data_IF_928244736503
#
_entry.id   IF_928244736503
#
_cell.length_a   1.000
_cell.length_b   1.000
_cell.length_c   1.000
_cell.angle_alpha   90.00
_cell.angle_beta   90.00
_cell.angle_gamma   90.00
#
_symmetry.space_group_name_H-M   'P 1'
#
loop_
_entity.id
_entity.type
_entity.pdbx_description
1 polymer ?
#
# COMPACT_ATOMS: atom_id res chain seq x y z
N UNK A 1 44.45 7.90 -12.25
CA UNK A 1 44.05 6.84 -11.47
C UNK A 1 43.02 7.19 -10.71
N UNK A 2 41.68 7.88 -11.38
CA UNK A 2 40.34 8.17 -10.76
C UNK A 2 39.65 7.82 -11.50
N UNK A 3 38.48 7.07 -11.37
CA UNK A 3 37.04 7.20 -11.99
C UNK A 3 36.48 5.94 -11.82
N UNK A 4 36.90 4.87 -10.86
CA UNK A 4 36.15 3.74 -11.32
C UNK A 4 35.77 3.30 -10.39
N UNK A 5 35.76 4.08 -8.96
CA UNK A 5 35.29 3.63 -7.33
C UNK A 5 33.94 4.11 -7.20
N UNK A 6 33.56 5.52 -8.01
CA UNK A 6 32.27 6.09 -7.30
C UNK A 6 31.02 5.51 -8.18
N UNK A 7 31.21 4.95 -9.46
CA UNK A 7 29.84 4.29 -9.85
C UNK A 7 29.70 2.64 -9.42
N UNK A 8 30.40 1.79 -8.70
CA UNK A 8 29.90 0.68 -8.06
C UNK A 8 28.73 0.66 -6.65
N UNK A 9 29.62 1.70 -5.95
CA UNK A 9 28.70 2.20 -5.01
C UNK A 9 27.26 2.90 -5.07
N UNK A 10 27.46 3.24 -6.48
CA UNK A 10 25.67 3.79 -6.83
C UNK A 10 25.22 2.82 -7.40
N UNK A 11 25.82 2.05 -8.12
CA UNK A 11 24.65 0.95 -8.49
C UNK A 11 24.38 -0.54 -7.51
N UNK A 12 25.65 -0.30 -6.61
CA UNK A 12 24.89 -1.37 -5.26
C UNK A 12 24.45 -0.55 -4.14
N UNK A 13 23.78 0.55 -4.39
CA UNK A 13 23.08 1.43 -3.89
C UNK A 13 21.56 1.14 -4.40
N UNK A 14 21.32 1.59 -5.73
CA UNK A 14 20.45 1.16 -6.86
C UNK A 14 19.99 -0.21 -5.92
N UNK A 15 20.65 -1.00 -6.17
CA UNK A 15 20.04 -2.52 -6.02
C UNK A 15 19.90 -3.20 -4.87
N UNK A 16 20.51 -2.33 -3.65
CA UNK A 16 19.96 -2.92 -2.49
C UNK A 16 19.24 -1.95 -2.18
N UNK A 17 18.18 -1.10 -2.55
CA UNK A 17 17.24 -0.87 -2.01
C UNK A 17 16.06 -1.49 -2.73
N UNK A 18 15.47 -2.44 -1.97
CA UNK A 18 14.19 -2.90 -2.01
C UNK A 18 13.34 -2.10 -3.12
N UNK A 19 13.02 -2.21 -3.96
CA UNK A 19 11.83 -1.35 -4.65
C UNK A 19 10.70 -2.26 -3.62
N UNK A 20 9.96 -0.90 -3.32
CA UNK A 20 8.82 -1.07 -2.32
C UNK A 20 7.49 -2.03 -3.47
N UNK A 21 6.98 -3.13 -2.66
CA UNK A 21 6.33 -4.03 -2.88
C UNK A 21 5.05 -3.98 -4.03
N UNK A 22 4.86 -4.60 -5.73
CA UNK A 22 4.18 -3.71 -6.04
C UNK A 22 2.51 -3.47 -5.36
N UNK A 23 2.11 -4.78 -4.35
CA UNK A 23 1.18 -4.27 -3.71
C UNK A 23 1.34 -3.06 -2.71
N UNK A 24 1.85 -2.68 -2.22
CA UNK A 24 1.98 -1.51 -1.62
C UNK A 24 2.18 -0.08 -2.48
N UNK A 25 2.98 -0.37 -3.30
CA UNK A 25 2.68 1.31 -4.90
C UNK A 25 1.20 1.16 -4.89
N UNK A 26 0.97 0.16 -5.73
CA UNK A 26 -0.77 0.06 -5.81
C UNK A 26 -1.45 0.63 -5.11
N UNK A 27 -1.27 -0.09 -4.39
CA UNK A 27 -2.41 0.69 -2.48
C UNK A 27 -1.96 1.62 -2.72
N UNK A 28 -0.99 2.38 -2.75
CA UNK A 28 -0.93 4.15 -2.77
C UNK A 28 -1.41 4.80 -3.49
N UNK A 29 -0.74 4.31 -4.95
CA UNK A 29 -1.56 5.18 -6.44
C UNK A 29 -3.31 5.05 -5.91
N UNK A 30 -3.73 3.63 -5.57
CA UNK A 30 -4.69 3.83 -5.54
C UNK A 30 -6.17 4.71 -4.54
N UNK A 31 -5.02 4.88 -3.55
CA UNK A 31 -5.78 5.83 -2.11
C UNK A 31 -5.43 7.17 -2.71
N UNK A 32 -4.30 7.57 -2.93
CA UNK A 32 -3.78 8.90 -3.77
C UNK A 32 -5.14 9.41 -4.84
N UNK A 33 -5.55 8.67 -5.37
CA UNK A 33 -6.46 9.58 -6.77
C UNK A 33 -7.75 10.13 -6.20
N UNK A 34 -8.27 10.90 -6.42
CA UNK A 34 -8.95 11.71 -5.76
C UNK A 34 -10.48 11.39 -6.44
N UNK A 35 -10.45 10.83 -7.66
CA UNK A 35 -12.08 10.17 -8.09
C UNK A 35 -11.98 8.68 -7.58
N UNK A 36 -11.01 8.07 -6.53
CA UNK A 36 -11.55 7.29 -5.66
C UNK A 36 -12.34 7.80 -4.40
N UNK A 37 -12.16 9.02 -3.70
CA UNK A 37 -12.34 9.52 -2.72
C UNK A 37 -13.41 9.04 -2.01
N UNK A 38 -14.77 8.74 -2.57
CA UNK A 38 -16.32 8.69 -1.96
C UNK A 38 -16.19 7.21 -1.56
N UNK A 39 -14.94 6.41 -2.36
CA UNK A 39 -14.81 4.83 -1.79
C UNK A 39 -14.07 4.62 -0.91
N UNK A 40 -12.42 5.19 -1.00
CA UNK A 40 -11.44 4.84 -0.18
C UNK A 40 -10.76 6.28 -0.29
N UNK A 41 -10.10 6.99 0.36
CA UNK A 41 -9.36 7.82 0.26
C UNK A 41 -8.32 8.22 2.08
N UNK A 42 -7.33 9.25 1.81
CA UNK A 42 -6.77 9.37 3.22
C UNK A 42 -7.38 10.07 4.10
N UNK A 43 -7.28 9.32 5.46
CA UNK A 43 -7.61 10.35 6.85
C UNK A 43 -7.25 11.93 5.96
N UNK A 44 -7.41 13.30 7.25
CA UNK A 44 -7.16 14.15 6.93
C UNK A 44 -5.65 14.68 7.60
N UNK A 45 -5.32 13.83 7.94
CA UNK A 45 -3.78 13.85 8.36
C UNK A 45 -2.81 13.07 7.58
N UNK A 46 -3.34 12.70 6.45
CA UNK A 46 -2.28 11.81 5.21
C UNK A 46 -1.70 10.52 6.02
N UNK A 47 -2.08 10.38 7.19
CA UNK A 47 -1.37 8.93 8.03
C UNK A 47 -1.95 7.68 7.54
N UNK A 48 -2.74 7.52 7.26
CA UNK A 48 -4.11 6.32 7.23
C UNK A 48 -5.05 6.64 6.28
N UNK A 49 -5.53 5.26 5.38
CA UNK A 49 -6.40 5.29 4.91
C UNK A 49 -7.75 4.72 5.54
N UNK A 50 -8.82 5.54 4.41
CA UNK A 50 -10.07 4.74 5.10
C UNK A 50 -10.98 4.37 3.96
N UNK A 51 -11.80 3.29 3.96
CA UNK A 51 -12.15 2.63 3.31
C UNK A 51 -13.71 3.20 3.56
N UNK A 52 -14.36 3.88 2.85
CA UNK A 52 -15.74 4.12 3.13
C UNK A 52 -16.90 3.30 2.77
N UNK A 53 -16.54 2.67 1.42
CA UNK A 53 -17.65 1.42 0.81
C UNK A 53 -17.18 0.23 0.41
N UNK A 54 -16.88 -0.66 1.45
CA UNK A 54 -16.10 -2.19 1.29
C UNK A 54 -16.76 -2.75 0.18
N UNK A 55 -17.86 -2.87 -0.38
CA UNK A 55 -18.57 -3.40 -1.52
C UNK A 55 -18.09 -3.05 -2.35
N UNK A 56 -17.59 -1.50 -2.86
CA UNK A 56 -17.81 -0.94 -4.37
C UNK A 56 -15.90 -0.84 -4.22
N UNK A 57 -15.44 -1.05 -3.33
CA UNK A 57 -13.94 -1.05 -3.35
C UNK A 57 -13.58 -2.71 -3.69
N UNK A 58 -14.45 -3.79 -3.19
CA UNK A 58 -13.90 -4.96 -3.52
C UNK A 58 -14.49 -5.08 -5.03
N UNK A 59 -15.61 -4.65 -5.50
CA UNK A 59 -16.42 -5.13 -6.70
C UNK A 59 -15.35 -4.37 -7.90
N UNK A 60 -15.57 -2.98 -7.35
CA UNK A 60 -15.26 -2.04 -8.42
C UNK A 60 -13.68 -1.34 -8.74
N UNK A 61 -12.91 -1.19 -7.46
CA UNK A 61 -11.62 -1.00 -7.27
C UNK A 61 -10.37 -1.93 -7.54
N UNK A 62 -10.96 -3.04 -6.17
CA UNK A 62 -9.82 -4.48 -6.06
C UNK A 62 -9.55 -4.75 -7.77
N UNK A 63 -10.37 -5.24 -8.56
CA UNK A 63 -10.06 -5.96 -10.29
C UNK A 63 -9.37 -4.70 -10.74
N UNK A 64 -9.34 -3.25 -10.83
CA UNK A 64 -9.03 -2.35 -11.60
C UNK A 64 -7.18 -2.39 -11.05
N UNK A 65 -6.92 -2.72 -10.13
CA UNK A 65 -5.43 -2.50 -9.33
C UNK A 65 -4.61 -4.18 -9.39
N UNK A 66 -5.83 -5.28 -8.48
CA UNK A 66 -5.28 -6.31 -8.60
C UNK A 66 -5.84 -7.38 -9.31
N UNK A 67 -5.74 -8.56 -9.25
CA UNK A 67 -6.37 -9.95 -10.26
C UNK A 67 -7.27 -10.56 -9.13
N UNK A 68 -7.80 -9.52 -8.26
CA UNK A 68 -8.85 -10.34 -7.39
C UNK A 68 -10.29 -9.37 -7.03
N UNK A 69 -11.18 -9.64 -6.58
CA UNK A 69 -12.22 -8.78 -6.02
C UNK A 69 -12.28 -8.94 -4.60
N UNK A 70 -11.46 -9.66 -3.83
CA UNK A 70 -11.90 -10.22 -2.94
C UNK A 70 -11.07 -9.44 -1.80
N UNK A 71 -11.60 -8.73 -0.86
CA UNK A 71 -11.59 -7.84 0.20
C UNK A 71 -10.68 -8.40 1.58
N UNK A 72 -10.79 -9.80 1.78
CA UNK A 72 -10.09 -10.34 2.81
C UNK A 72 -8.86 -11.10 2.17
N UNK A 73 -8.47 -10.87 0.88
CA UNK A 73 -7.13 -11.54 0.48
C UNK A 73 -6.39 -9.95 0.41
N UNK A 74 -6.88 -8.93 0.04
CA UNK A 74 -5.88 -7.41 0.45
C UNK A 74 -6.08 -7.30 1.79
N UNK A 75 -7.17 -7.10 2.82
CA UNK A 75 -6.37 -7.14 3.80
C UNK A 75 -5.58 -7.98 4.36
N UNK A 76 -5.33 -9.50 4.24
CA UNK A 76 -4.26 -10.19 4.41
C UNK A 76 -3.22 -9.62 4.22
N UNK A 77 -3.03 -9.55 2.70
CA UNK A 77 -1.28 -8.89 2.60
C UNK A 77 -1.21 -7.50 3.20
N UNK A 78 -2.15 -6.58 3.40
CA UNK A 78 -1.84 -5.17 4.45
C UNK A 78 -1.02 -6.04 5.42
N UNK A 79 -1.76 -6.69 5.81
CA UNK A 79 -1.39 -7.24 7.51
C UNK A 79 0.01 -7.58 7.40
N UNK A 80 0.17 -8.48 5.93
CA UNK A 80 1.97 -9.32 6.20
C UNK A 80 2.66 -7.78 6.00
N UNK A 81 2.31 -6.98 5.25
CA UNK A 81 3.49 -6.00 5.10
C UNK A 81 3.08 -4.45 6.30
N UNK A 82 1.98 -4.51 6.87
CA UNK A 82 2.23 -3.61 8.39
C UNK A 82 2.56 -4.36 9.39
N UNK A 83 2.75 -5.75 9.97
CA UNK A 83 3.40 -6.32 10.39
C UNK A 83 5.00 -6.16 10.38
N UNK A 84 5.64 -6.13 9.21
CA UNK A 84 7.05 -6.55 8.92
C UNK A 84 7.43 -5.05 8.71
N UNK A 85 6.88 -3.74 8.53
CA UNK A 85 7.32 -2.43 8.57
C UNK A 85 7.13 -1.50 9.88
N UNK A 86 5.83 -1.87 10.09
CA UNK A 86 5.72 -1.00 11.21
C UNK A 86 5.43 -0.01 11.20
N UNK A 87 5.15 0.10 9.60
CA UNK A 87 4.47 1.38 9.23
C UNK A 87 3.36 2.33 9.74
N UNK A 88 2.45 1.72 9.66
CA UNK A 88 0.57 1.83 10.34
C UNK A 88 -0.11 1.10 11.49
N UNK A 89 0.87 1.39 12.64
CA UNK A 89 0.36 0.71 14.18
C UNK A 89 -0.91 1.51 14.22
N UNK A 90 -1.81 2.29 13.27
CA UNK A 90 -2.73 3.01 13.92
C UNK A 90 -4.27 2.54 12.43
N UNK A 91 -3.90 1.23 11.97
CA UNK A 91 -4.99 1.08 10.98
C UNK A 91 -5.24 -0.64 11.38
N UNK A 92 -6.34 -0.92 11.60
CA UNK A 92 -6.75 -2.46 11.77
C UNK A 92 -7.39 -2.67 12.97
N UNK A 93 -7.23 -1.71 14.03
CA UNK A 93 -7.52 -2.79 15.37
C UNK A 93 -9.14 -2.42 15.94
N UNK A 94 -9.49 -1.63 14.80
CA UNK A 94 -10.94 -0.99 15.55
C UNK A 94 -12.11 -2.16 14.64
N UNK A 95 -12.01 -2.74 13.47
CA UNK A 95 -12.93 -3.52 12.88
C UNK A 95 -12.91 -4.80 12.86
N UNK A 96 -11.73 -5.47 13.40
CA UNK A 96 -11.78 -6.78 13.75
C UNK A 96 -12.85 -7.92 15.15
N UNK A 97 -12.92 -6.68 15.71
CA UNK A 97 -14.05 -6.75 16.83
C UNK A 97 -15.35 -6.21 16.95
N UNK A 98 -16.13 -6.00 15.69
CA UNK A 98 -17.32 -5.33 15.82
C UNK A 98 -18.31 -6.63 15.08
N UNK A 99 -18.36 -7.55 14.87
CA UNK A 99 -18.97 -8.83 14.64
C UNK A 99 -19.08 -9.87 15.10
#
# INVERSE_FOLDING_TARGET
MVGEYHEKGLVEYIIRKPSPPPFLVKTYMLVEDPATDEVVSWNAEGTAFVVWQAAEFARDLLPAFFKHCNFSSFVRQLNTYVSRFYIFKSMFFFNFMAM
#
